data_IF_903723909128
#
_entry.id   IF_903723909128
#
_cell.length_a   1.000
_cell.length_b   1.000
_cell.length_c   1.000
_cell.angle_alpha   90.00
_cell.angle_beta   90.00
_cell.angle_gamma   90.00
#
_symmetry.space_group_name_H-M   'P 1'
#
loop_
_entity.id
_entity.type
_entity.pdbx_description
1 polymer ?
#
# COMPACT_ATOMS: atom_id res chain seq x y z
N UNK A 1 -20.27 9.76 -29.58
CA UNK A 1 -19.51 8.90 -28.67
C UNK A 1 -20.88 8.32 -28.24
N UNK A 2 -21.04 6.62 -28.53
CA UNK A 2 -22.33 5.78 -28.40
C UNK A 2 -21.92 5.48 -26.67
N UNK A 3 -22.12 5.97 -25.70
CA UNK A 3 -22.33 5.82 -24.18
C UNK A 3 -23.19 4.54 -24.21
N UNK A 4 -22.33 3.47 -24.53
CA UNK A 4 -22.81 1.42 -24.64
C UNK A 4 -23.14 1.73 -23.08
N UNK A 5 -24.13 1.86 -22.26
CA UNK A 5 -24.27 1.66 -21.61
C UNK A 5 -24.96 0.13 -21.12
N UNK A 6 -23.99 -0.95 -20.77
CA UNK A 6 -23.78 -2.17 -20.52
C UNK A 6 -24.83 -2.50 -19.25
N UNK A 7 -25.87 -3.20 -19.29
CA UNK A 7 -26.79 -3.64 -18.16
C UNK A 7 -25.83 -4.29 -16.90
N UNK A 8 -24.85 -5.12 -17.13
CA UNK A 8 -24.02 -5.49 -16.39
C UNK A 8 -22.95 -4.50 -15.75
N UNK A 9 -22.83 -3.34 -16.21
CA UNK A 9 -21.80 -2.17 -15.45
C UNK A 9 -22.79 -1.15 -15.12
N UNK A 10 -23.85 -1.48 -14.82
CA UNK A 10 -24.99 -0.40 -14.13
C UNK A 10 -24.80 -0.57 -12.69
N UNK A 11 -24.39 -2.13 -12.36
CA UNK A 11 -24.04 -1.72 -10.47
C UNK A 11 -22.73 -1.63 -10.28
N UNK A 12 -22.92 -0.30 -9.08
CA UNK A 12 -21.46 -0.17 -8.85
C UNK A 12 -20.93 -1.05 -8.41
N UNK A 13 -21.03 -1.89 -7.55
CA UNK A 13 -20.56 -3.41 -7.21
C UNK A 13 -19.27 -3.85 -8.16
N UNK A 14 -20.07 -3.73 -9.60
CA UNK A 14 -19.29 -4.38 -10.51
C UNK A 14 -18.16 -3.45 -10.90
N UNK A 15 -18.19 -2.14 -11.07
CA UNK A 15 -17.24 -0.92 -10.80
C UNK A 15 -16.24 -1.17 -10.24
N UNK A 16 -16.57 -1.15 -8.62
CA UNK A 16 -15.50 -1.37 -7.86
C UNK A 16 -15.02 -2.38 -8.10
N UNK A 17 -15.48 -3.83 -8.34
CA UNK A 17 -14.56 -4.91 -8.20
C UNK A 17 -13.61 -4.98 -9.66
N UNK A 18 -13.99 -4.33 -10.82
CA UNK A 18 -12.86 -4.22 -11.87
C UNK A 18 -12.14 -3.41 -11.45
N UNK A 19 -12.20 -2.30 -10.76
CA UNK A 19 -11.11 -1.10 -10.18
C UNK A 19 -9.89 -1.89 -9.38
N UNK A 20 -10.69 -2.69 -8.70
CA UNK A 20 -10.09 -3.53 -7.55
C UNK A 20 -8.85 -4.23 -8.18
N UNK A 21 -9.45 -5.27 -9.47
CA UNK A 21 -8.40 -5.98 -10.12
C UNK A 21 -7.42 -5.34 -10.48
N UNK A 22 -7.82 -3.87 -11.13
CA UNK A 22 -6.59 -3.19 -11.76
C UNK A 22 -5.56 -2.73 -10.56
N UNK A 23 -6.52 -2.26 -9.45
CA UNK A 23 -5.63 -1.52 -8.69
C UNK A 23 -4.51 -3.21 -8.13
N UNK A 24 -4.94 -4.07 -8.15
CA UNK A 24 -4.22 -5.45 -7.53
C UNK A 24 -3.20 -5.67 -8.62
N UNK A 25 -3.61 -5.79 -9.50
CA UNK A 25 -2.38 -5.65 -10.90
C UNK A 25 -1.09 -4.52 -10.80
N UNK A 26 -1.46 -3.36 -10.37
CA UNK A 26 -0.59 -2.26 -9.81
C UNK A 26 0.06 -2.36 -9.32
N UNK A 27 -0.53 -2.95 -7.64
CA UNK A 27 -0.22 -2.98 -6.61
C UNK A 27 1.08 -4.06 -6.20
N UNK A 28 0.93 -5.43 -6.65
CA UNK A 28 1.62 -6.51 -6.86
C UNK A 28 2.85 -6.50 -7.94
N UNK A 29 2.88 -5.33 -8.52
CA UNK A 29 4.20 -5.41 -9.97
C UNK A 29 5.48 -4.44 -9.61
N UNK A 30 6.28 -5.03 -9.57
CA UNK A 30 7.39 -4.19 -9.09
C UNK A 30 8.05 -3.56 -10.72
N UNK A 31 7.86 -4.38 -11.59
CA UNK A 31 8.56 -4.26 -12.52
C UNK A 31 7.89 -3.79 -14.50
N UNK A 32 8.02 -3.64 -14.75
CA UNK A 32 6.85 -3.16 -16.13
C UNK A 32 6.40 -4.95 -16.91
N UNK A 33 6.91 -5.73 -16.83
CA UNK A 33 6.78 -6.40 -17.57
C UNK A 33 5.45 -7.99 -16.91
N UNK A 34 5.66 -7.15 -15.33
CA UNK A 34 4.91 -8.42 -14.31
C UNK A 34 3.56 -7.03 -14.21
N UNK A 35 3.34 -5.41 -14.51
CA UNK A 35 2.22 -5.10 -14.87
C UNK A 35 1.99 -5.53 -16.14
N UNK A 36 2.22 -5.37 -17.14
CA UNK A 36 1.20 -6.01 -18.46
C UNK A 36 1.08 -7.35 -18.20
N UNK A 37 1.86 -8.04 -17.72
CA UNK A 37 1.11 -9.80 -17.82
C UNK A 37 -0.28 -9.84 -16.40
N UNK A 38 -0.04 -8.60 -15.29
CA UNK A 38 -1.07 -8.79 -14.14
C UNK A 38 -2.11 -8.07 -15.43
N UNK A 39 -2.30 -6.97 -16.24
CA UNK A 39 -3.26 -6.23 -16.34
C UNK A 39 -3.65 -7.17 -17.51
N UNK A 40 -3.27 -8.20 -18.22
CA UNK A 40 -3.34 -8.97 -19.53
C UNK A 40 -4.31 -10.19 -18.62
N UNK A 41 -4.16 -10.44 -17.44
CA UNK A 41 -4.91 -11.77 -16.79
C UNK A 41 -6.43 -11.32 -16.37
N UNK A 42 -6.23 -9.39 -16.00
CA UNK A 42 -7.73 -8.81 -15.69
C UNK A 42 -9.10 -9.48 -16.28
N UNK A 43 -8.90 -9.47 -17.47
CA UNK A 43 -10.22 -9.30 -18.55
C UNK A 43 -10.50 -10.87 -18.53
N UNK A 44 -9.56 -11.76 -18.95
CA UNK A 44 -9.80 -13.46 -18.71
C UNK A 44 -10.60 -13.56 -17.49
N UNK A 45 -10.07 -13.67 -15.93
CA UNK A 45 -10.35 -13.71 -14.94
C UNK A 45 -11.65 -12.89 -14.64
N UNK A 46 -11.92 -11.80 -15.23
CA UNK A 46 -13.28 -11.43 -14.88
C UNK A 46 -14.74 -12.00 -15.50
N UNK A 47 -14.48 -12.86 -16.69
CA UNK A 47 -15.38 -13.90 -17.64
C UNK A 47 -14.82 -15.21 -17.27
N UNK A 48 -13.75 -15.68 -16.44
CA UNK A 48 -14.26 -16.73 -16.01
C UNK A 48 -13.19 -17.83 -16.59
N UNK A 49 -12.22 -17.17 -17.37
CA UNK A 49 -10.73 -17.96 -17.36
C UNK A 49 -9.69 -17.61 -16.85
N UNK A 50 -9.69 -19.21 -15.73
CA UNK A 50 -8.53 -18.37 -15.03
C UNK A 50 -7.08 -18.71 -15.15
N UNK A 51 -6.64 -19.24 -16.41
CA UNK A 51 -5.33 -19.79 -17.00
C UNK A 51 -4.06 -19.37 -16.30
N UNK A 52 -4.52 -18.04 -16.25
CA UNK A 52 -2.96 -17.72 -15.26
C UNK A 52 -3.41 -16.55 -14.15
N UNK A 53 -4.06 -17.18 -13.53
CA UNK A 53 -4.83 -16.24 -12.21
C UNK A 53 -4.57 -17.16 -11.28
N UNK A 54 -3.50 -16.35 -9.94
CA UNK A 54 -3.12 -16.93 -9.09
C UNK A 54 -4.28 -17.15 -7.16
N UNK A 55 -5.42 -16.86 -8.26
CA UNK A 55 -6.54 -17.32 -6.94
C UNK A 55 -8.01 -17.54 -8.05
N UNK A 56 -8.15 -18.78 -8.29
CA UNK A 56 -9.71 -18.49 -9.20
C UNK A 56 -10.99 -18.71 -8.64
N UNK A 57 -10.69 -18.77 -7.16
CA UNK A 57 -11.89 -19.21 -6.11
C UNK A 57 -12.62 -17.99 -6.15
N UNK A 58 -12.01 -16.83 -6.10
CA UNK A 58 -12.74 -15.32 -5.88
C UNK A 58 -13.54 -14.83 -6.50
N UNK A 59 -14.81 -15.23 -7.00
CA UNK A 59 -15.62 -14.15 -7.58
C UNK A 59 -16.82 -13.30 -6.62
N UNK A 60 -16.24 -13.64 -5.09
CA UNK A 60 -17.10 -13.26 -4.16
C UNK A 60 -17.67 -11.52 -3.57
N UNK A 61 -16.85 -10.76 -5.29
CA UNK A 61 -17.24 -9.31 -5.00
C UNK A 61 -17.80 -8.67 -6.31
N UNK A 62 -18.05 -9.93 -7.15
CA UNK A 62 -18.91 -9.67 -8.46
C UNK A 62 -20.42 -9.94 -7.36
N UNK A 63 -21.35 -8.76 -8.32
CA UNK A 63 -22.97 -8.98 -7.58
C UNK A 63 -23.34 -10.46 -8.08
N UNK A 64 -23.32 -11.43 -7.48
CA UNK A 64 -24.21 -12.57 -7.55
C UNK A 64 -23.31 -13.80 -7.45
N UNK A 65 -22.22 -13.12 -7.42
CA UNK A 65 -20.55 -14.49 -7.36
C UNK A 65 -20.77 -15.30 -8.63
N UNK A 66 -21.00 -14.45 -9.86
CA UNK A 66 -20.54 -14.93 -11.25
C UNK A 66 -20.07 -14.42 -12.45
N UNK A 67 -19.23 -14.94 -13.44
CA UNK A 67 -18.89 -13.86 -14.62
C UNK A 67 -19.79 -13.21 -14.92
N UNK A 68 -19.22 -12.24 -15.69
CA UNK A 68 -19.70 -11.12 -16.48
C UNK A 68 -19.71 -12.38 -17.83
N UNK A 69 -20.87 -11.83 -18.28
CA UNK A 69 -21.13 -13.00 -19.63
C UNK A 69 -21.58 -11.89 -21.06
N UNK A 70 -21.12 -10.07 -20.96
CA UNK A 70 -21.14 -9.54 -22.33
C UNK A 70 -19.92 -9.86 -23.05
N UNK A 71 -20.21 -9.68 -24.26
CA UNK A 71 -19.06 -9.99 -25.70
C UNK A 71 -18.72 -9.12 -25.55
N UNK A 72 -19.40 -8.04 -26.10
CA UNK A 72 -19.28 -6.34 -25.80
C UNK A 72 -18.46 -5.83 -25.04
N UNK A 73 -18.93 -5.55 -24.11
CA UNK A 73 -18.30 -5.39 -22.43
C UNK A 73 -16.56 -6.21 -22.48
N UNK A 74 -16.46 -7.53 -23.54
CA UNK A 74 -15.14 -8.21 -23.00
C UNK A 74 -14.31 -7.53 -24.21
N UNK A 75 -14.46 -6.93 -25.40
CA UNK A 75 -13.86 -6.47 -26.25
C UNK A 75 -13.61 -4.71 -26.05
N UNK A 76 -14.76 -4.46 -25.18
CA UNK A 76 -14.39 -2.93 -24.75
C UNK A 76 -13.15 -2.91 -23.49
N UNK A 77 -13.16 -3.93 -22.74
CA UNK A 77 -12.28 -3.99 -21.43
C UNK A 77 -10.62 -4.48 -22.07
N UNK A 78 -10.96 -5.52 -22.84
CA UNK A 78 -9.69 -5.48 -23.28
C UNK A 78 -8.62 -4.47 -23.92
N UNK A 79 -10.06 -3.45 -24.95
CA UNK A 79 -9.39 -2.32 -25.33
C UNK A 79 -8.88 -1.46 -24.70
N UNK A 80 -9.81 -1.45 -23.41
CA UNK A 80 -8.77 -0.58 -22.29
C UNK A 80 -7.86 -1.00 -21.80
N UNK A 81 -7.68 -2.21 -21.68
CA UNK A 81 -6.63 -2.90 -20.92
C UNK A 81 -5.16 -2.87 -22.00
N UNK A 82 -5.20 -2.52 -22.88
CA UNK A 82 -4.20 -2.67 -24.39
C UNK A 82 -3.24 -1.13 -24.27
N UNK A 83 -4.59 0.35 -24.01
CA UNK A 83 -4.37 0.97 -23.94
C UNK A 83 -3.45 1.62 -22.40
N UNK A 84 -3.68 0.83 -21.24
CA UNK A 84 -3.12 0.69 -20.15
C UNK A 84 -1.84 -0.02 -20.11
N UNK A 85 -1.59 -1.07 -20.68
CA UNK A 85 -0.05 -1.97 -21.44
C UNK A 85 0.37 -0.99 -22.10
N UNK A 86 -0.40 -0.34 -22.91
CA UNK A 86 0.94 0.91 -23.61
C UNK A 86 1.40 2.07 -22.28
N UNK A 87 0.98 2.00 -21.28
CA UNK A 87 1.58 2.86 -20.49
C UNK A 87 1.91 2.52 -19.47
N UNK A 88 2.30 1.47 -19.64
CA UNK A 88 3.35 0.42 -18.64
C UNK A 88 4.15 1.32 -17.58
N UNK A 89 5.22 1.57 -18.93
CA UNK A 89 6.03 2.18 -18.20
C UNK A 89 5.61 3.25 -17.18
N UNK A 90 4.85 4.60 -17.29
CA UNK A 90 4.49 5.24 -16.41
C UNK A 90 3.40 4.65 -15.17
N UNK A 91 2.62 3.13 -15.37
CA UNK A 91 2.27 2.88 -14.40
C UNK A 91 3.07 2.47 -12.95
N UNK A 92 4.22 1.68 -13.77
CA UNK A 92 5.60 1.57 -12.77
C UNK A 92 6.15 2.72 -11.67
N UNK A 93 6.33 4.19 -12.58
CA UNK A 93 6.48 4.57 -11.47
C UNK A 93 5.30 5.56 -10.83
N UNK A 94 4.71 4.89 -10.51
CA UNK A 94 3.93 5.82 -9.54
C UNK A 94 4.12 5.53 -8.16
N UNK A 95 5.38 6.49 -7.84
CA UNK A 95 6.10 6.49 -6.70
C UNK A 95 5.03 7.35 -5.57
N UNK A 96 5.10 6.64 -4.45
CA UNK A 96 4.36 7.78 -3.11
C UNK A 96 5.00 9.00 -3.00
N UNK A 97 3.88 9.86 -3.32
CA UNK A 97 4.02 11.47 -3.28
C UNK A 97 3.90 11.62 -1.54
N UNK A 98 3.45 11.08 -0.85
CA UNK A 98 3.39 10.99 0.59
C UNK A 98 5.29 11.56 0.94
N UNK A 99 6.04 10.75 0.96
CA UNK A 99 7.35 11.74 1.44
C UNK A 99 7.40 13.15 0.90
N UNK A 100 6.46 13.59 0.16
CA UNK A 100 6.86 15.36 -0.39
C UNK A 100 5.78 16.00 0.32
N UNK A 101 4.77 15.51 0.60
CA UNK A 101 3.52 16.19 1.19
C UNK A 101 3.87 16.68 2.46
N UNK A 102 4.39 16.62 2.95
CA UNK A 102 5.18 16.99 4.53
C UNK A 102 5.97 19.13 3.72
N UNK A 103 6.94 18.58 2.44
CA UNK A 103 7.46 19.51 2.36
C UNK A 103 6.23 20.65 1.31
N UNK A 104 5.39 20.15 0.96
CA UNK A 104 4.41 20.80 -0.16
C UNK A 104 3.55 21.32 1.04
N UNK A 105 2.93 20.94 1.80
CA UNK A 105 2.60 21.70 2.80
C UNK A 105 3.04 23.25 3.69
N UNK A 106 4.87 23.21 4.02
CA UNK A 106 5.22 24.09 4.34
C UNK A 106 5.66 24.66 3.39
N UNK A 107 5.73 24.80 1.92
CA UNK A 107 5.39 25.56 1.22
C UNK A 107 4.29 26.29 1.05
N UNK A 108 3.17 25.59 1.40
CA UNK A 108 1.78 26.22 1.30
C UNK A 108 1.74 27.48 2.44
N UNK A 109 2.75 27.05 3.50
CA UNK A 109 2.44 28.25 4.59
C UNK A 109 3.71 29.45 4.66
N UNK A 110 4.51 28.98 3.65
CA UNK A 110 5.48 30.39 3.60
C UNK A 110 5.48 30.97 2.40
N UNK A 111 4.10 30.34 1.17
CA UNK A 111 3.79 30.99 0.03
C UNK A 111 2.73 30.66 -0.54
N UNK A 112 1.67 31.35 0.59
CA UNK A 112 0.36 30.78 0.05
C UNK A 112 -0.50 31.21 -0.77
N UNK A 113 -0.87 30.32 -1.74
CA UNK A 113 -1.43 31.26 -3.23
C UNK A 113 -2.44 32.33 -3.26
N UNK A 114 -2.92 32.13 -2.38
CA UNK A 114 -3.61 33.83 -1.80
C UNK A 114 -2.87 34.61 -1.58
N UNK A 115 -1.76 34.77 -1.92
CA UNK A 115 -0.95 36.29 -1.58
C UNK A 115 -0.02 36.02 -3.18
N UNK A 116 0.13 37.47 -3.48
CA UNK A 116 0.69 37.45 -4.68
C UNK A 116 2.67 37.53 -4.04
N UNK A 117 3.49 36.84 -4.51
CA UNK A 117 4.98 37.26 -4.60
C UNK A 117 5.82 37.04 -5.42
N UNK A 118 5.04 37.26 -6.52
CA UNK A 118 6.18 36.85 -8.22
C UNK A 118 6.75 38.13 -9.05
N UNK A 119 6.14 39.01 -7.80
CA UNK A 119 6.72 40.73 -8.85
C UNK A 119 8.23 41.00 -7.94
N UNK A 120 8.64 40.63 -7.09
CA UNK A 120 9.76 40.20 -6.22
C UNK A 120 10.39 38.64 -5.96
N UNK A 121 12.01 39.17 -5.57
CA UNK A 121 13.04 37.85 -4.89
C UNK A 121 12.08 36.99 -3.59
N UNK A 122 11.08 38.09 -3.42
CA UNK A 122 10.35 37.69 -2.18
C UNK A 122 9.37 36.24 -2.30
N UNK A 123 9.39 35.88 -2.97
CA UNK A 123 8.82 34.03 -3.65
C UNK A 123 10.37 33.15 -3.63
N UNK A 124 11.38 33.33 -4.42
CA UNK A 124 12.83 32.92 -4.30
C UNK A 124 13.19 32.89 -2.66
N UNK A 125 13.02 33.71 -2.05
CA UNK A 125 13.50 33.82 -0.04
C UNK A 125 12.37 32.74 0.36
N UNK A 126 10.91 33.06 0.12
CA UNK A 126 10.20 31.98 0.97
C UNK A 126 9.95 30.52 0.50
N UNK A 127 10.29 29.79 -0.67
CA UNK A 127 10.59 28.91 -0.78
C UNK A 127 12.11 28.44 -0.10
N UNK A 128 13.19 29.28 -0.98
CA UNK A 128 14.57 28.66 0.08
C UNK A 128 14.39 28.64 1.32
N UNK A 129 13.15 29.75 2.13
CA UNK A 129 13.11 29.42 3.29
C UNK A 129 12.36 28.11 4.00
N UNK A 130 11.40 27.48 3.16
CA UNK A 130 10.68 26.11 3.00
C UNK A 130 12.14 25.09 3.17
N UNK A 131 12.84 25.10 1.87
CA UNK A 131 13.64 24.16 1.58
C UNK A 131 14.61 24.15 3.44
N UNK A 132 15.06 25.34 3.42
CA UNK A 132 16.07 25.52 4.43
C UNK A 132 15.58 24.76 6.58
N UNK A 133 14.09 25.22 6.09
CA UNK A 133 13.50 24.81 7.29
C UNK A 133 13.14 23.22 7.29
N UNK A 134 12.87 22.60 6.17
CA UNK A 134 12.57 20.98 5.77
C UNK A 134 14.15 20.55 6.27
N UNK A 135 14.99 21.21 6.36
CA UNK A 135 16.46 20.19 6.32
C UNK A 135 16.98 20.66 7.69
N UNK A 136 16.97 21.79 7.99
CA UNK A 136 17.86 22.02 9.07
C UNK A 136 16.77 22.20 11.08
N UNK A 137 15.23 22.58 10.20
CA UNK A 137 14.34 22.45 11.05
C UNK A 137 14.47 24.18 11.57
N UNK A 138 13.63 24.62 12.36
CA UNK A 138 13.48 25.82 12.97
C UNK A 138 14.78 26.79 13.19
N UNK A 139 15.64 25.88 13.33
CA UNK A 139 17.19 26.80 13.68
C UNK A 139 18.18 27.44 12.50
N UNK A 140 17.16 27.21 11.68
CA UNK A 140 17.61 27.62 9.88
C UNK A 140 17.86 29.31 9.78
N UNK A 141 17.47 29.76 10.61
CA UNK A 141 17.41 31.65 10.57
C UNK A 141 18.53 32.30 11.18
N UNK A 142 19.21 31.23 12.62
CA UNK A 142 20.15 31.82 13.29
C UNK A 142 21.35 31.01 12.48
N UNK A 143 21.78 30.03 11.57
CA UNK A 143 22.87 30.15 10.60
C UNK A 143 22.76 30.95 9.55
N UNK A 144 21.98 31.26 8.48
CA UNK A 144 21.74 32.23 7.82
C UNK A 144 22.29 33.40 8.79
N UNK A 145 22.02 34.22 9.24
CA UNK A 145 22.66 35.15 10.35
C UNK A 145 23.90 35.00 10.47
N UNK A 146 24.06 33.93 10.90
CA UNK A 146 25.79 33.81 11.22
C UNK A 146 26.39 34.05 9.31
N UNK A 147 25.79 32.92 8.84
CA UNK A 147 26.85 33.29 7.57
C UNK A 147 26.39 34.89 6.84
N UNK A 148 25.67 35.58 6.85
CA UNK A 148 25.89 37.02 6.68
C UNK A 148 26.38 37.61 7.61
N UNK A 149 26.91 37.44 8.44
CA UNK A 149 27.75 38.05 9.70
C UNK A 149 26.63 39.20 10.66
N UNK A 150 25.20 38.76 10.59
CA UNK A 150 24.44 39.10 11.66
C UNK A 150 24.63 38.38 13.05
N UNK A 151 23.98 39.01 13.54
CA UNK A 151 23.52 38.25 15.28
C UNK A 151 22.58 37.24 15.08
N UNK A 152 23.03 36.14 15.73
CA UNK A 152 22.49 34.79 15.62
C UNK A 152 20.84 34.73 15.85
N UNK A 153 20.69 35.75 16.99
CA UNK A 153 19.63 36.18 17.93
C UNK A 153 19.44 35.40 18.88
N UNK A 154 19.47 35.56 20.48
CA UNK A 154 19.29 34.42 21.83
C UNK A 154 18.10 34.56 21.88
N UNK A 155 16.77 35.29 21.44
CA UNK A 155 15.74 35.13 21.33
C UNK A 155 15.01 33.79 20.23
N UNK A 156 15.63 34.04 19.13
CA UNK A 156 15.27 33.49 17.74
C UNK A 156 15.68 32.00 17.98
N UNK A 157 16.84 31.71 18.96
CA UNK A 157 17.39 30.49 19.29
C UNK A 157 16.83 29.44 20.34
N UNK A 158 16.08 30.20 21.18
CA UNK A 158 15.22 29.78 22.17
C UNK A 158 13.87 29.13 21.71
N UNK A 159 13.48 30.58 20.71
CA UNK A 159 11.92 29.81 20.43
C UNK A 159 12.24 28.77 19.24
N UNK A 160 13.32 28.78 18.19
CA UNK A 160 13.37 27.69 17.33
C UNK A 160 13.70 26.26 18.06
N UNK A 161 14.17 26.20 18.76
CA UNK A 161 14.32 25.22 19.64
C UNK A 161 13.33 24.62 20.39
N UNK A 162 12.43 25.69 21.25
CA UNK A 162 10.79 25.20 21.63
C UNK A 162 9.80 24.82 20.25
N UNK A 163 10.47 25.15 19.70
CA UNK A 163 8.91 25.00 17.85
C UNK A 163 10.07 23.47 17.40
N UNK A 164 11.42 23.42 17.86
CA UNK A 164 11.97 21.55 16.84
C UNK A 164 11.48 20.78 17.63
N UNK A 165 11.38 21.00 19.23
CA UNK A 165 10.86 20.12 20.88
C UNK A 165 9.66 19.67 20.24
N UNK A 166 8.77 20.95 19.79
CA UNK A 166 7.10 20.32 19.31
C UNK A 166 7.12 19.63 18.38
N UNK A 167 7.96 20.20 17.34
CA UNK A 167 7.55 18.80 16.16
C UNK A 167 8.64 17.37 16.73
N UNK A 168 9.46 17.80 17.10
CA UNK A 168 10.05 16.02 17.66
C UNK A 168 8.72 15.50 18.64
N UNK A 169 8.29 16.00 19.24
CA UNK A 169 7.28 14.88 20.12
C UNK A 169 5.66 14.87 18.97
N UNK A 170 6.05 15.43 18.45
CA UNK A 170 4.52 15.62 17.65
C UNK A 170 4.89 14.22 17.09
N UNK A 171 5.83 14.39 15.94
CA UNK A 171 6.51 12.90 15.35
C UNK A 171 6.73 12.07 16.13
N UNK A 172 7.29 11.46 17.40
CA UNK A 172 7.39 10.54 18.69
C UNK A 172 6.01 10.10 18.49
N UNK A 173 5.03 11.28 18.85
CA UNK A 173 3.66 10.68 18.80
C UNK A 173 3.26 9.82 17.18
N UNK A 174 3.60 10.29 16.55
CA UNK A 174 2.86 9.82 14.78
C UNK A 174 3.44 8.22 14.98
N UNK A 175 4.95 7.81 15.27
CA UNK A 175 5.52 6.52 15.05
C UNK A 175 5.07 5.61 15.90
N UNK A 176 4.51 5.90 17.56
CA UNK A 176 4.09 5.19 18.21
C UNK A 176 2.63 4.81 17.70
N UNK A 177 1.79 5.76 17.28
CA UNK A 177 0.29 5.52 17.05
C UNK A 177 0.37 4.62 15.37
N UNK A 178 1.32 4.94 14.35
CA UNK A 178 1.41 4.19 13.49
C UNK A 178 2.35 2.77 13.87
N UNK A 179 2.96 1.99 14.95
CA UNK A 179 3.82 1.10 15.72
C UNK A 179 2.60 0.10 16.38
N UNK A 180 1.71 1.21 17.00
CA UNK A 180 0.23 0.40 17.78
C UNK A 180 -0.71 0.25 16.74
N UNK A 181 -0.96 0.24 15.43
CA UNK A 181 -1.82 0.18 14.53
C UNK A 181 -1.20 -1.27 13.56
N UNK A 182 -0.32 -1.00 13.48
CA UNK A 182 0.93 -2.08 12.94
C UNK A 182 0.53 -3.67 13.63
N UNK A 183 0.81 -3.36 14.95
CA UNK A 183 0.73 -4.63 15.90
C UNK A 183 -0.83 -5.23 16.29
N UNK A 184 -1.80 -4.19 16.18
CA UNK A 184 -3.38 -4.55 16.04
C UNK A 184 -3.29 -5.31 14.83
N UNK A 185 -2.81 -4.65 13.23
CA UNK A 185 -3.84 -5.30 12.27
C UNK A 185 -2.76 -7.07 12.03
N UNK A 186 -1.65 -6.53 12.72
CA UNK A 186 -0.51 -8.43 13.02
C UNK A 186 -1.73 -9.00 13.74
N UNK A 187 -1.70 -8.75 14.89
CA UNK A 187 -3.06 -9.37 16.05
C UNK A 187 -4.13 -9.86 14.93
N UNK A 188 -4.99 -9.06 14.21
CA UNK A 188 -5.65 -9.52 13.51
C UNK A 188 -5.86 -10.65 12.31
N UNK A 189 -4.45 -10.41 11.60
CA UNK A 189 -4.18 -11.28 11.07
C UNK A 189 -4.20 -12.31 11.29
N UNK A 190 -3.01 -12.88 12.79
CA UNK A 190 -2.78 -14.04 13.39
C UNK A 190 -4.68 -14.55 13.47
N UNK A 191 -5.67 -14.10 14.16
CA UNK A 191 -6.65 -14.61 14.67
C UNK A 191 -7.16 -15.02 13.53
N UNK A 192 -7.10 -14.33 12.35
CA UNK A 192 -8.32 -14.85 10.95
C UNK A 192 -7.63 -16.16 10.48
N UNK A 193 -5.47 -16.21 10.65
CA UNK A 193 -5.15 -17.07 10.36
C UNK A 193 -5.49 -18.37 11.29
N UNK A 194 -5.70 -18.36 12.95
CA UNK A 194 -5.97 -19.57 14.02
C UNK A 194 -7.25 -19.82 13.76
N UNK A 195 -8.36 -19.11 13.22
CA UNK A 195 -9.78 -19.22 12.91
C UNK A 195 -9.77 -20.36 11.46
N UNK A 196 -8.99 -19.81 10.39
CA UNK A 196 -8.80 -20.84 9.14
C UNK A 196 -8.50 -22.12 9.95
N UNK A 197 -7.14 -22.38 10.40
CA UNK A 197 -6.58 -23.66 10.80
C UNK A 197 -7.52 -24.70 11.51
N UNK A 198 -8.18 -23.55 12.67
CA UNK A 198 -9.85 -24.77 13.54
C UNK A 198 -10.75 -24.99 12.23
N UNK A 199 -11.02 -23.94 11.38
CA UNK A 199 -12.26 -24.75 10.11
C UNK A 199 -11.35 -26.10 9.65
N UNK A 200 -9.84 -26.03 9.17
CA UNK A 200 -9.46 -27.03 8.92
C UNK A 200 -9.38 -28.16 9.55
N UNK A 201 -9.20 -27.99 11.01
CA UNK A 201 -8.98 -28.88 12.08
C UNK A 201 -10.54 -29.94 12.10
N UNK A 202 -11.59 -29.28 12.44
CA UNK A 202 -12.77 -29.49 12.56
C UNK A 202 -13.41 -30.21 11.42
N UNK A 203 -13.34 -30.37 10.74
CA UNK A 203 -13.78 -30.31 9.04
C UNK A 203 -15.56 -29.69 9.18
N UNK A 204 -16.27 -30.27 8.30
CA UNK A 204 -17.51 -29.92 7.89
C UNK A 204 -18.48 -30.65 8.87
N UNK A 205 -18.48 -30.08 10.26
CA UNK A 205 -19.04 -30.92 11.08
C UNK A 205 -20.83 -31.12 10.81
N UNK A 206 -21.44 -29.69 10.83
CA UNK A 206 -22.78 -29.73 10.64
C UNK A 206 -23.64 -29.29 9.64
N UNK A 207 -23.49 -29.88 8.19
CA UNK A 207 -24.48 -29.51 7.31
C UNK A 207 -25.67 -30.05 7.55
N UNK A 208 -26.64 -29.91 7.06
CA UNK A 208 -28.09 -29.86 6.60
C UNK A 208 -28.69 -31.29 6.22
N UNK A 209 -27.71 -32.09 5.82
CA UNK A 209 -27.82 -33.58 5.30
C UNK A 209 -26.76 -34.45 5.80
N UNK A 210 -25.91 -34.71 7.05
CA UNK A 210 -25.30 -35.48 7.40
C UNK A 210 -26.12 -36.64 8.18
N UNK A 211 -26.93 -37.08 7.84
CA UNK A 211 -28.35 -37.96 8.39
C UNK A 211 -27.80 -39.36 7.52
N UNK A 212 -26.90 -40.35 7.99
CA UNK A 212 -27.22 -41.65 7.72
C UNK A 212 -26.20 -41.85 6.49
N UNK A 213 -24.75 -42.29 6.67
CA UNK A 213 -23.70 -42.88 5.82
C UNK A 213 -23.33 -43.62 6.92
N UNK A 214 -23.51 -44.99 7.37
CA UNK A 214 -22.56 -46.00 7.79
C UNK A 214 -22.59 -47.02 6.92
N UNK A 215 -21.21 -47.09 6.58
CA UNK A 215 -20.72 -47.70 5.48
C UNK A 215 -19.46 -48.56 6.04
N UNK A 216 -19.14 -49.06 7.28
CA UNK A 216 -17.65 -49.38 7.44
C UNK A 216 -17.16 -50.09 6.26
N UNK A 217 -16.34 -49.84 5.95
CA UNK A 217 -14.99 -50.72 5.51
C UNK A 217 -13.39 -49.67 5.42
N UNK A 218 -12.03 -50.83 5.07
CA UNK A 218 -11.14 -50.62 6.25
C UNK A 218 -9.92 -50.11 5.64
N UNK A 219 -9.25 -49.41 6.47
CA UNK A 219 -7.50 -49.39 5.71
C UNK A 219 -7.19 -48.17 4.89
N UNK A 220 -6.95 -47.33 5.53
CA UNK A 220 -5.78 -46.49 5.52
C UNK A 220 -5.21 -45.85 6.80
N UNK A 221 -3.98 -46.71 7.20
CA UNK A 221 -2.90 -46.41 8.10
C UNK A 221 -2.28 -44.69 7.98
N UNK A 222 -3.43 -44.01 8.52
CA UNK A 222 -2.50 -42.53 8.61
C UNK A 222 -1.70 -42.37 9.99
N UNK A 223 -0.29 -42.57 9.05
CA UNK A 223 1.24 -42.45 9.91
C UNK A 223 0.99 -40.84 10.56
N UNK A 224 1.45 -41.06 11.74
CA UNK A 224 1.21 -39.59 12.75
C UNK A 224 3.02 -39.43 12.89
N UNK A 225 3.21 -38.15 11.73
CA UNK A 225 4.24 -38.24 11.47
C UNK A 225 4.46 -36.54 12.83
N UNK A 226 5.44 -37.18 13.61
CA UNK A 226 5.42 -36.35 15.12
C UNK A 226 6.67 -35.08 14.44
N UNK A 227 6.84 -33.76 15.14
CA UNK A 227 7.07 -32.47 14.44
C UNK A 227 8.94 -33.44 14.87
N UNK A 228 9.57 -32.76 13.69
CA UNK A 228 10.55 -33.00 13.38
C UNK A 228 11.65 -31.59 14.61
N UNK A 229 12.27 -32.08 15.26
CA UNK A 229 12.82 -31.00 15.86
C UNK A 229 14.26 -30.51 15.16
N UNK A 230 14.67 -29.49 14.81
CA UNK A 230 15.74 -28.98 14.35
C UNK A 230 17.19 -28.89 14.83
N UNK A 231 17.32 -29.78 14.74
CA UNK A 231 19.16 -29.48 14.84
C UNK A 231 20.07 -29.91 13.47
N UNK A 232 20.69 -29.51 13.01
CA UNK A 232 21.66 -29.44 11.74
C UNK A 232 22.01 -28.28 10.74
N UNK A 233 22.32 -27.30 11.42
CA UNK A 233 22.87 -26.39 10.11
C UNK A 233 22.40 -25.90 9.20
N UNK A 234 22.02 -24.84 8.68
CA UNK A 234 22.55 -24.07 7.72
C UNK A 234 22.21 -22.38 8.55
N UNK A 235 22.81 -21.69 8.57
CA UNK A 235 23.40 -20.64 9.51
C UNK A 235 22.88 -19.69 7.99
N UNK A 236 21.67 -18.76 7.48
CA UNK A 236 21.62 -17.90 6.83
C UNK A 236 21.87 -16.86 7.78
N UNK A 237 23.04 -16.38 7.78
CA UNK A 237 23.77 -14.98 7.57
C UNK A 237 22.81 -14.01 7.34
N UNK A 238 21.60 -13.20 8.21
CA UNK A 238 20.65 -11.85 7.58
C UNK A 238 22.05 -10.58 7.94
N UNK A 239 22.46 -9.86 6.33
CA UNK A 239 23.25 -8.65 6.30
C UNK A 239 21.65 -7.56 6.87
N UNK A 240 22.26 -6.79 8.29
CA UNK A 240 21.00 -5.79 8.19
C UNK A 240 21.74 -4.85 7.22
N UNK A 241 21.06 -4.37 6.40
CA UNK A 241 21.21 -2.64 5.21
C UNK A 241 20.57 -2.02 5.73
N UNK A 242 20.26 -1.60 7.05
CA UNK A 242 19.37 -0.49 8.17
C UNK A 242 20.49 -0.12 9.25
N UNK A 243 21.88 0.06 8.85
CA UNK A 243 22.95 1.18 9.61
C UNK A 243 22.69 2.46 9.01
N UNK A 244 21.80 3.14 9.58
CA UNK A 244 21.73 4.79 9.93
C UNK A 244 22.54 4.79 11.41
N UNK A 245 23.70 5.27 10.79
CA UNK A 245 24.67 5.32 11.58
C UNK A 245 23.79 6.23 13.01
N UNK A 246 24.25 5.46 14.27
CA UNK A 246 24.10 6.14 15.34
C UNK A 246 24.85 5.39 16.35
N UNK A 247 25.76 4.63 16.14
CA UNK A 247 26.76 4.15 17.29
C UNK A 247 27.84 5.80 17.90
N UNK A 248 27.25 6.44 19.18
CA UNK A 248 28.39 7.50 19.69
C UNK A 248 29.31 6.20 20.49
N UNK A 249 29.85 6.85 20.40
CA UNK A 249 31.70 6.30 21.24
C UNK A 249 31.04 5.87 22.68
#
# INVERSE_FOLDING_TARGET
MITHCYKELQRDETKQYILRCFMYAIKECDNEDNIKIGLQTIVPHIFGSHENCKDPEKFMSLPNGKPLKSDGLKIELNNLVQTMIGRSKSLNDLGSTQSNESFNQLVSVKAPKSRHYGGSCSLQNRLSSAVLQKNEGYGYLSKINEAANLSPGEFTMAISSVRDKKKWKKEKKRIQRNIKLAVQLQKKRNHNKDKRKHLLREGKTYGSQMEFNLQQDPEQTTEILLPFNLDGTECKVFFDLEKNRLGKE
#
